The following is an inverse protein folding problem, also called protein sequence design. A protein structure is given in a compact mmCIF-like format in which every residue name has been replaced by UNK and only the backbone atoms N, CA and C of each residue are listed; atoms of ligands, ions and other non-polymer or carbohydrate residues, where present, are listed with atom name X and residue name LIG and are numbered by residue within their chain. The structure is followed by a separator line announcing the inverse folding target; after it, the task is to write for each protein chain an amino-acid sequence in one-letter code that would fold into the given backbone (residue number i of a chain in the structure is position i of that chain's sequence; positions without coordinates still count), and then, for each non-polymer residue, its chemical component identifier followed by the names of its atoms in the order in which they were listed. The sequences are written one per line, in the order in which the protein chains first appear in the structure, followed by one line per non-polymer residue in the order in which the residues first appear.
data_IF_687519631146
#
_entry.id   IF_687519631146
#
_cell.length_a   1.000
_cell.length_b   1.000
_cell.length_c   1.000
_cell.angle_alpha   90.00
_cell.angle_beta   90.00
_cell.angle_gamma   90.00
#
_symmetry.space_group_name_H-M   'P 1'
#
loop_
_entity.id
_entity.type
_entity.pdbx_description
1 polymer ?
#
# COMPACT_ATOMS: atom_id res chain seq x y z
N UNK A 1 -1.03 11.86 -20.89
CA UNK A 1 0.48 11.54 -20.34
C UNK A 1 0.88 11.62 -18.53
N UNK A 2 0.24 12.80 -18.67
CA UNK A 2 0.60 12.93 -17.17
C UNK A 2 0.12 11.75 -16.23
N UNK A 3 -1.16 11.18 -16.01
CA UNK A 3 -1.19 10.19 -15.56
C UNK A 3 -0.39 8.88 -15.69
N UNK A 4 -0.08 8.60 -16.76
CA UNK A 4 0.96 8.11 -17.12
C UNK A 4 2.59 8.06 -16.40
N UNK A 5 3.09 8.90 -16.19
CA UNK A 5 3.60 10.05 -15.76
C UNK A 5 3.89 9.73 -14.09
N UNK A 6 2.42 9.69 -13.36
CA UNK A 6 2.11 9.84 -12.10
C UNK A 6 2.18 8.16 -11.60
N UNK A 7 1.50 7.24 -12.73
CA UNK A 7 1.96 6.06 -12.44
C UNK A 7 3.01 5.37 -12.29
N UNK A 8 4.08 6.01 -12.99
CA UNK A 8 5.59 5.21 -13.07
C UNK A 8 6.27 6.09 -12.05
N UNK A 9 6.24 6.88 -11.11
CA UNK A 9 6.08 7.96 -10.47
C UNK A 9 5.94 7.13 -8.71
N UNK A 10 4.58 6.74 -8.97
CA UNK A 10 4.42 5.83 -7.57
C UNK A 10 4.79 4.60 -7.69
N UNK A 11 4.87 4.11 -8.79
CA UNK A 11 5.77 2.48 -8.94
C UNK A 11 7.04 2.47 -8.39
N UNK A 12 7.78 3.21 -9.19
CA UNK A 12 9.01 3.58 -8.51
C UNK A 12 9.46 3.72 -7.07
N UNK A 13 8.25 4.38 -6.46
CA UNK A 13 9.05 4.60 -4.98
C UNK A 13 8.36 3.46 -4.41
N UNK A 14 7.37 3.08 -4.79
CA UNK A 14 6.82 1.31 -4.14
C UNK A 14 7.92 0.71 -3.85
N UNK A 15 8.68 0.61 -5.47
CA UNK A 15 9.77 -0.61 -5.42
C UNK A 15 10.71 0.09 -5.03
N UNK A 16 11.22 1.13 -4.45
CA UNK A 16 12.18 1.93 -3.35
C UNK A 16 12.04 1.75 -2.18
N UNK A 17 10.85 2.02 -1.67
CA UNK A 17 10.34 1.52 -0.26
C UNK A 17 10.57 -0.18 -0.15
N UNK A 18 10.21 -0.84 -1.01
CA UNK A 18 9.98 -2.14 -0.29
C UNK A 18 11.84 -2.88 -0.39
N UNK A 19 12.43 -2.38 -1.44
CA UNK A 19 13.47 -3.16 -1.25
C UNK A 19 14.66 -2.51 -0.03
N UNK A 20 14.53 -0.61 -0.24
CA UNK A 20 15.59 -0.31 1.22
C UNK A 20 15.03 -0.22 2.48
N UNK A 21 13.67 -0.20 2.74
CA UNK A 21 12.99 0.22 3.61
C UNK A 21 12.37 -0.98 4.31
N UNK A 22 12.00 -1.81 3.48
CA UNK A 22 11.39 -3.61 3.65
C UNK A 22 12.30 -4.70 4.15
N UNK A 23 12.67 -4.83 2.71
CA UNK A 23 13.58 -6.28 2.09
C UNK A 23 15.28 -6.14 2.70
N UNK A 24 15.73 -5.44 2.62
CA UNK A 24 17.38 -4.95 3.03
C UNK A 24 17.12 -5.23 4.88
N UNK A 25 16.34 -4.47 5.57
CA UNK A 25 16.43 -4.28 6.85
C UNK A 25 16.25 -6.21 7.20
N UNK A 26 15.11 -6.63 6.82
CA UNK A 26 14.62 -8.08 6.92
C UNK A 26 16.00 -8.60 7.09
N UNK A 27 16.82 -8.69 5.98
CA UNK A 27 17.80 -9.62 5.99
C UNK A 27 18.80 -9.39 6.54
N UNK A 28 19.16 -7.91 7.02
CA UNK A 28 20.34 -7.48 8.11
C UNK A 28 19.94 -7.98 9.92
N UNK A 29 18.38 -8.00 9.86
CA UNK A 29 17.84 -8.68 11.21
C UNK A 29 18.07 -9.95 11.10
N UNK A 30 17.78 -10.59 10.09
CA UNK A 30 18.36 -12.11 10.11
C UNK A 30 19.51 -12.65 9.57
N UNK A 31 20.34 -12.14 9.76
CA UNK A 31 21.96 -12.04 9.71
C UNK A 31 22.32 -13.59 10.94
N UNK A 32 21.73 -13.71 12.26
CA UNK A 32 22.13 -14.61 12.62
C UNK A 32 21.53 -16.26 12.21
N UNK A 33 21.21 -16.23 10.77
CA UNK A 33 20.88 -17.40 10.07
C UNK A 33 22.01 -17.74 8.81
N UNK A 34 23.26 -16.91 9.10
CA UNK A 34 23.94 -16.80 8.33
C UNK A 34 23.63 -16.64 6.43
N UNK A 35 24.44 -18.18 5.89
CA UNK A 35 23.96 -17.75 3.91
C UNK A 35 22.07 -18.30 4.52
N UNK A 36 21.20 -18.04 5.19
CA UNK A 36 19.85 -18.61 5.07
C UNK A 36 18.86 -16.72 5.62
N UNK A 37 19.78 -15.99 5.71
CA UNK A 37 19.53 -14.59 6.31
C UNK A 37 18.14 -14.03 5.33
N UNK A 38 18.38 -14.01 3.76
CA UNK A 38 17.33 -14.14 3.61
C UNK A 38 16.01 -15.14 2.85
N UNK A 39 16.21 -16.19 3.35
CA UNK A 39 15.05 -16.39 3.61
C UNK A 39 13.50 -15.79 4.29
N UNK A 40 13.53 -15.79 5.40
CA UNK A 40 12.62 -14.81 6.02
C UNK A 40 11.93 -13.47 5.16
N UNK A 41 12.79 -13.18 4.62
CA UNK A 41 12.53 -11.50 3.94
C UNK A 41 12.02 -12.07 2.30
N UNK A 42 12.20 -13.23 1.85
CA UNK A 42 11.39 -13.98 0.75
C UNK A 42 10.48 -14.68 0.68
N UNK A 43 10.27 -15.63 2.31
CA UNK A 43 9.77 -16.05 2.90
C UNK A 43 8.08 -14.92 2.77
N UNK A 44 8.26 -13.79 3.61
CA UNK A 44 7.56 -12.71 3.65
C UNK A 44 6.76 -12.30 2.59
N UNK A 45 8.03 -11.76 1.36
CA UNK A 45 7.60 -11.08 0.31
C UNK A 45 6.68 -12.46 -0.49
N UNK A 46 6.88 -13.65 -1.30
CA UNK A 46 5.46 -14.89 -1.37
C UNK A 46 4.54 -14.53 -0.95
N UNK A 47 4.81 -14.32 0.64
CA UNK A 47 3.28 -14.45 1.56
C UNK A 47 2.25 -13.47 0.85
N UNK A 48 3.39 -12.21 1.08
CA UNK A 48 2.74 -10.66 0.28
C UNK A 48 1.94 -10.95 -0.86
N UNK A 49 2.33 -11.58 -1.51
CA UNK A 49 2.07 -11.85 -2.56
C UNK A 49 0.77 -12.89 -2.99
N UNK A 50 1.15 -14.10 -2.53
CA UNK A 50 -0.24 -14.53 -2.08
C UNK A 50 -1.49 -14.34 -1.94
N UNK A 51 -0.87 -13.69 -0.59
CA UNK A 51 -2.02 -12.72 0.66
C UNK A 51 -2.97 -11.28 -1.10
N UNK A 52 -2.32 -10.91 -1.42
CA UNK A 52 -3.05 -9.97 -2.35
C UNK A 52 -3.61 -10.68 -3.41
N UNK A 53 -2.94 -11.51 -4.12
CA UNK A 53 -3.43 -12.79 -5.35
C UNK A 53 -4.54 -13.31 -4.72
N UNK A 54 -5.05 -13.53 -3.19
CA UNK A 54 -6.22 -14.06 -2.77
C UNK A 54 -6.96 -13.28 -2.54
N UNK A 55 -6.64 -11.56 -2.09
CA UNK A 55 -7.78 -10.53 -2.17
C UNK A 55 -8.08 -10.71 -3.41
N UNK A 56 -7.57 -10.59 -4.50
CA UNK A 56 -7.92 -10.17 -6.15
C UNK A 56 -8.73 -11.20 -6.21
N UNK A 57 -8.96 -12.44 -5.55
CA UNK A 57 -9.75 -13.57 -6.14
C UNK A 57 -11.09 -13.47 -5.49
N UNK A 58 -10.82 -12.94 -4.20
CA UNK A 58 -12.29 -13.38 -3.05
C UNK A 58 -13.07 -11.54 -3.20
N UNK A 59 -12.36 -10.36 -3.50
CA UNK A 59 -12.91 -9.04 -4.03
C UNK A 59 -13.27 -9.26 -5.02
N UNK A 60 -14.66 -8.16 -5.69
CA UNK A 60 -15.03 -7.92 -6.89
C UNK A 60 -14.48 -6.36 -6.92
N UNK A 61 -13.21 -6.66 -7.70
CA UNK A 61 -12.75 -5.11 -7.85
C UNK A 61 -12.93 -5.00 -9.91
N UNK A 62 -12.37 -4.06 -10.20
CA UNK A 62 -12.01 -3.35 -11.51
C UNK A 62 -10.23 -2.65 -11.54
N UNK A 63 -9.41 -3.26 -12.50
CA UNK A 63 -8.52 -2.32 -12.61
C UNK A 63 -9.20 -1.10 -13.54
N UNK A 64 -7.78 -0.16 -13.73
CA UNK A 64 -8.20 1.25 -13.97
C UNK A 64 -8.36 0.63 -15.21
N UNK A 65 -7.74 0.19 -15.96
CA UNK A 65 -7.41 -0.05 -18.13
C UNK A 65 -8.45 -1.27 -18.35
N UNK A 66 -8.53 -1.99 -17.03
CA UNK A 66 -9.57 -2.93 -17.65
C UNK A 66 -11.22 -2.68 -17.73
N UNK A 67 -12.02 -3.70 -18.43
CA UNK A 67 -13.13 -3.48 -19.04
C UNK A 67 -13.77 -4.53 -18.64
N UNK A 68 -13.60 -5.65 -17.74
CA UNK A 68 -13.55 -7.01 -17.23
C UNK A 68 -13.63 -6.75 -15.20
N UNK A 69 -14.75 -7.22 -14.67
CA UNK A 69 -14.64 -7.01 -13.56
C UNK A 69 -13.23 -8.26 -13.41
N UNK A 70 -12.99 -8.43 -11.94
CA UNK A 70 -12.06 -8.99 -11.12
C UNK A 70 -12.57 -9.89 -10.24
N UNK A 71 -12.59 -11.41 -9.60
CA UNK A 71 -13.50 -11.91 -8.52
C UNK A 71 -14.65 -12.47 -8.78
N UNK A 72 -15.48 -12.46 -7.55
CA UNK A 72 -17.03 -13.00 -7.61
C UNK A 72 -17.93 -12.06 -8.48
N UNK A 73 -18.97 -12.28 -9.27
CA UNK A 73 -19.79 -11.72 -9.46
C UNK A 73 -20.45 -10.32 -8.87
N UNK A 74 -20.33 -9.13 -9.37
CA UNK A 74 -20.62 -7.98 -8.33
C UNK A 74 -21.71 -7.51 -9.13
N UNK A 75 -22.63 -6.65 -8.33
CA UNK A 75 -23.80 -5.38 -9.14
C UNK A 75 -22.91 -4.26 -8.75
N UNK A 76 -21.76 -4.25 -8.25
CA UNK A 76 -21.43 -2.83 -7.73
C UNK A 76 -20.94 -1.94 -9.39
N UNK A 77 -21.05 -0.54 -9.25
CA UNK A 77 -20.82 -0.41 -10.38
C UNK A 77 -19.19 -0.17 -10.71
N UNK A 78 -18.84 -0.22 -11.84
CA UNK A 78 -17.27 -0.16 -11.98
C UNK A 78 -16.19 0.81 -11.23
N UNK A 79 -16.73 1.60 -10.99
CA UNK A 79 -16.30 2.59 -10.46
C UNK A 79 -16.41 2.37 -9.00
N UNK A 80 -17.13 1.83 -7.94
CA UNK A 80 -17.36 1.30 -6.80
C UNK A 80 -16.01 0.28 -6.95
N UNK A 81 -16.13 -0.84 -7.58
CA UNK A 81 -14.81 -1.59 -7.63
C UNK A 81 -13.57 -1.18 -7.55
N UNK A 82 -13.10 -0.08 -8.40
CA UNK A 82 -12.19 0.82 -8.58
C UNK A 82 -11.85 1.20 -7.54
N UNK A 83 -12.22 1.99 -6.87
CA UNK A 83 -12.31 2.39 -5.03
C UNK A 83 -12.03 1.89 -4.28
N UNK A 84 -12.82 0.32 -4.13
CA UNK A 84 -12.46 -0.95 -3.20
C UNK A 84 -11.31 -1.19 -3.30
N UNK A 85 -10.81 -1.40 -4.76
CA UNK A 85 -9.45 -2.19 -5.25
C UNK A 85 -8.03 -0.97 -4.54
N UNK A 86 -8.54 0.02 -4.85
CA UNK A 86 -7.53 1.18 -4.48
C UNK A 86 -6.96 1.07 -2.67
N UNK A 87 -8.28 0.99 -2.34
CA UNK A 87 -8.50 1.20 -0.63
C UNK A 87 -8.17 0.29 -0.03
N UNK A 88 -8.04 -0.99 -0.58
CA UNK A 88 -7.91 -2.08 0.17
C UNK A 88 -5.98 -2.64 -0.25
N UNK A 89 -5.39 -1.81 -1.77
CA UNK A 89 -4.31 -1.87 -1.81
C UNK A 89 -3.27 -0.85 -0.46
N UNK A 90 -4.35 0.38 -0.19
CA UNK A 90 -3.67 0.80 0.65
C UNK A 90 -3.61 0.32 2.39
N UNK A 91 -4.50 -0.64 2.58
CA UNK A 91 -4.11 -1.48 3.50
C UNK A 91 -2.90 -2.34 4.14
N UNK A 92 -1.93 -2.88 2.86
CA UNK A 92 -0.49 -3.45 3.44
C UNK A 92 0.04 -2.36 3.63
N UNK A 93 -0.24 -0.96 2.77
CA UNK A 93 0.74 -0.14 2.62
C UNK A 93 1.34 0.69 4.33
N UNK A 94 -0.35 1.07 4.37
CA UNK A 94 -0.20 1.46 5.93
C UNK A 94 0.44 0.71 7.20
N UNK A 95 0.01 -0.82 7.31
CA UNK A 95 0.92 -2.02 7.68
C UNK A 95 1.98 -1.94 7.65
N UNK A 96 2.49 -2.07 6.32
CA UNK A 96 4.08 -1.87 6.42
C UNK A 96 4.79 -0.74 6.99
N UNK A 97 4.24 0.93 6.65
CA UNK A 97 4.56 2.12 7.85
C UNK A 97 4.54 1.39 9.23
N UNK A 98 3.22 1.02 9.92
CA UNK A 98 2.71 0.55 11.26
C UNK A 98 3.93 -0.48 11.39
N UNK A 99 4.89 -1.27 10.93
CA UNK A 99 5.22 -2.17 11.33
C UNK A 99 7.14 -1.60 11.79
N UNK A 100 7.57 -0.66 10.53
CA UNK A 100 8.79 0.10 10.53
C UNK A 100 8.59 0.84 11.73
N UNK A 101 7.71 1.73 11.74
CA UNK A 101 7.70 2.57 12.90
C UNK A 101 7.22 1.82 14.81
N UNK A 102 6.93 0.47 14.35
CA UNK A 102 6.83 0.55 15.79
C UNK A 102 8.07 -0.50 16.49
N UNK A 103 9.03 -1.00 14.87
CA UNK A 103 10.07 -1.50 15.04
C UNK A 103 11.20 -0.67 15.30
N UNK A 104 10.94 0.81 15.30
CA UNK A 104 12.00 1.89 15.66
C UNK A 104 12.04 2.28 17.01
N UNK A 105 10.38 2.68 17.59
CA UNK A 105 10.16 2.66 18.88
C UNK A 105 10.12 1.53 19.70
N UNK A 106 10.39 0.46 19.40
CA UNK A 106 10.98 -0.89 20.33
C UNK A 106 12.35 -1.01 20.54
N UNK A 107 12.97 0.30 19.58
CA UNK A 107 14.42 0.26 20.11
C UNK A 107 15.30 -0.66 18.81
N UNK A 108 14.73 -1.12 17.67
CA UNK A 108 15.44 -2.05 16.93
C UNK A 108 16.23 -1.67 16.22
N UNK A 109 17.76 -1.86 16.56
CA UNK A 109 18.98 -0.88 16.36
C UNK A 109 19.23 -1.47 14.14
N UNK A 110 18.08 -2.31 13.87
CA UNK A 110 18.46 -2.56 12.28
C UNK A 110 17.47 -1.26 11.75
N UNK A 111 16.51 -0.79 12.90
CA UNK A 111 15.27 0.36 11.97
C UNK A 111 15.82 2.09 12.33
N UNK A 112 16.51 2.43 11.26
CA UNK A 112 17.53 3.90 11.88
C UNK A 112 15.95 4.81 11.56
N UNK A 113 15.89 5.73 12.28
CA UNK A 113 14.87 7.18 12.21
C UNK A 113 15.06 7.81 10.68
N UNK A 114 15.89 7.61 10.07
CA UNK A 114 16.37 8.06 8.91
C UNK A 114 15.26 7.00 7.61
N UNK A 115 15.22 5.63 7.85
CA UNK A 115 14.85 5.09 7.37
C UNK A 115 13.04 4.76 7.65
N UNK A 116 13.04 5.02 9.11
CA UNK A 116 11.47 5.29 9.01
C UNK A 116 10.63 6.20 8.43
N UNK A 117 11.72 7.29 8.67
CA UNK A 117 11.28 8.37 7.98
C UNK A 117 11.09 8.68 6.46
N UNK A 118 12.07 8.40 5.82
CA UNK A 118 12.14 7.54 3.72
C UNK A 118 10.83 7.16 3.91
N UNK A 119 10.46 6.24 4.64
CA UNK A 119 9.41 5.46 4.07
C UNK A 119 8.19 5.62 3.98
N UNK A 120 7.66 6.46 5.37
CA UNK A 120 6.87 7.48 5.57
C UNK A 120 6.42 8.03 5.06
N UNK A 121 7.66 9.27 4.88
CA UNK A 121 7.22 10.22 3.49
C UNK A 121 7.17 9.87 2.02
N UNK A 122 8.14 8.37 1.96
CA UNK A 122 7.83 8.09 0.13
C UNK A 122 6.18 7.72 0.15
N UNK A 123 6.07 7.20 1.09
CA UNK A 123 4.09 6.83 1.25
C UNK A 123 3.35 7.94 0.96
N UNK A 124 3.57 8.46 1.68
CA UNK A 124 2.78 10.20 2.00
C UNK A 124 2.57 10.76 0.66
N UNK A 125 4.05 10.95 -0.04
CA UNK A 125 4.02 11.49 -1.18
C UNK A 125 3.18 10.73 -2.80
N UNK A 126 3.65 9.16 -2.46
CA UNK A 126 2.68 8.38 -3.16
C UNK A 126 1.31 8.76 -3.34
N UNK A 127 0.58 8.80 -2.03
CA UNK A 127 -0.76 8.72 -1.57
C UNK A 127 -1.62 9.68 -2.75
N UNK A 128 -0.70 10.85 -2.72
CA UNK A 128 -1.09 12.07 -3.72
C UNK A 128 -1.83 11.54 -5.17
N UNK A 129 -0.80 11.20 -5.97
CA UNK A 129 -1.20 10.59 -7.01
C UNK A 129 -2.17 9.23 -7.36
N UNK A 130 -2.17 8.76 -5.95
CA UNK A 130 -3.05 7.35 -5.98
C UNK A 130 -4.62 8.21 -5.40
N UNK A 131 -4.61 9.14 -4.90
CA UNK A 131 -5.80 9.69 -4.38
C UNK A 131 -6.74 10.64 -5.83
N UNK A 132 -5.30 10.93 -6.75
CA UNK A 132 -6.27 11.64 -8.27
C UNK A 132 -6.10 10.05 -8.77
N UNK A 133 -5.68 9.17 -8.98
CA UNK A 133 -6.34 7.91 -9.80
C UNK A 133 -7.42 7.17 -9.17
N UNK A 134 -8.45 7.43 -8.09
CA UNK A 134 -9.67 7.72 -7.29
C UNK A 134 -10.32 8.75 -8.22
N UNK A 135 -10.29 10.36 -8.02
CA UNK A 135 -10.91 11.32 -8.63
C UNK A 135 -10.95 11.79 -9.25
N UNK A 136 -10.08 11.46 -10.40
CA UNK A 136 -10.43 11.97 -11.63
C UNK A 136 -11.13 10.83 -12.57
N UNK A 137 -11.30 10.07 -12.47
CA UNK A 137 -12.69 8.94 -13.38
C UNK A 137 -13.83 9.21 -12.82
N UNK A 138 -13.71 9.17 -11.15
CA UNK A 138 -14.81 9.54 -10.58
C UNK A 138 -15.71 11.02 -10.71
N UNK A 139 -14.79 12.13 -11.64
CA UNK A 139 -14.76 13.26 -11.75
C UNK A 139 -15.61 13.17 -13.37
N UNK A 140 -14.95 12.08 -14.06
CA UNK A 140 -15.31 11.87 -14.93
C UNK A 140 -16.95 11.45 -15.58
N UNK A 141 -17.11 10.59 -14.63
CA UNK A 141 -18.43 9.98 -14.83
C UNK A 141 -19.58 10.87 -14.10
N UNK A 142 -19.28 12.21 -13.93
CA UNK A 142 -20.10 13.40 -13.80
C UNK A 142 -20.48 13.63 -12.15
N UNK A 143 -19.52 12.92 -11.45
CA UNK A 143 -19.71 13.44 -9.78
C UNK A 143 -19.23 14.63 -9.66
N UNK A 144 -19.45 15.58 -8.50
CA UNK A 144 -19.28 17.12 -8.30
C UNK A 144 -17.89 17.05 -7.92
N UNK A 145 -16.78 17.98 -8.42
CA UNK A 145 -15.92 17.96 -7.87
C UNK A 145 -15.57 18.06 -6.38
N UNK A 146 -15.94 18.19 -5.54
CA UNK A 146 -15.85 18.20 -4.35
C UNK A 146 -15.93 17.04 -3.33
N UNK A 147 -17.26 16.13 -4.29
CA UNK A 147 -17.37 14.76 -3.43
C UNK A 147 -16.13 13.55 -4.25
N UNK A 148 -15.75 13.77 -5.71
CA UNK A 148 -14.57 13.59 -6.33
C UNK A 148 -13.41 13.36 -5.79
N UNK A 149 -12.99 14.79 -5.41
CA UNK A 149 -12.27 15.01 -4.65
C UNK A 149 -11.81 14.40 -3.23
N UNK A 150 -12.74 14.62 -2.00
CA UNK A 150 -13.28 13.94 -0.85
C UNK A 150 -12.78 12.34 -1.09
N UNK A 151 -13.72 12.10 -2.35
CA UNK A 151 -13.50 10.00 -1.92
C UNK A 151 -11.91 9.80 -2.63
N UNK A 152 -11.01 10.74 -3.12
CA UNK A 152 -9.58 10.24 -3.35
C UNK A 152 -9.21 10.69 -2.20
N UNK A 153 -9.23 11.46 -1.38
CA UNK A 153 -8.38 11.99 0.00
C UNK A 153 -8.87 10.64 0.78
N UNK A 154 -10.54 10.61 0.91
CA UNK A 154 -11.04 8.95 2.08
C UNK A 154 -9.85 7.74 1.54
N UNK A 155 -9.74 7.28 0.61
CA UNK A 155 -8.82 6.27 0.35
C UNK A 155 -7.87 5.94 1.01
N UNK A 156 -7.00 7.47 1.22
CA UNK A 156 -5.61 7.05 1.64
C UNK A 156 -5.83 7.31 2.62
N UNK A 157 -6.77 7.75 3.94
CA UNK A 157 -7.36 7.72 5.00
C UNK A 157 -6.74 6.13 5.76
N UNK A 158 -7.30 5.20 4.73
CA UNK A 158 -7.16 4.20 5.03
C UNK A 158 -5.86 3.27 5.87
N UNK A 159 -4.54 4.34 5.54
CA UNK A 159 -3.12 3.78 5.35
C UNK A 159 -3.01 4.24 7.20
N UNK A 160 -3.40 5.25 7.33
CA UNK A 160 -2.72 5.74 9.40
C UNK A 160 -3.90 5.22 10.23
N UNK A 161 -4.74 4.99 9.78
CA UNK A 161 -6.07 4.04 10.40
C UNK A 161 -5.39 2.62 10.35
N UNK A 162 -4.77 1.79 9.45
CA UNK A 162 -3.98 0.38 9.33
C UNK A 162 -3.18 0.75 10.38
N UNK A 163 -2.08 1.55 10.26
CA UNK A 163 -0.65 2.20 11.09
C UNK A 163 -1.43 2.41 12.96
N UNK A 164 -2.69 2.91 13.14
CA UNK A 164 -2.73 3.15 14.14
C UNK A 164 -3.35 1.89 15.11
N UNK A 165 -4.31 0.79 14.18
CA UNK A 165 -4.92 -0.45 14.83
C UNK A 165 -3.39 -1.47 15.57
N UNK A 166 -2.64 -1.32 14.61
CA UNK A 166 -0.86 -2.42 14.55
C UNK A 166 -0.50 -1.98 16.05
N UNK A 167 0.11 -0.73 15.93
CA UNK A 167 0.17 0.05 17.16
C UNK A 167 -0.21 -0.24 18.68
N UNK A 168 -1.87 -0.39 18.79
CA UNK A 168 -2.66 -0.47 19.70
C UNK A 168 -2.50 -2.04 20.20
N UNK A 169 -2.19 -2.59 19.29
CA UNK A 169 -1.73 -4.61 19.43
C UNK A 169 -0.51 -4.72 19.99
N UNK A 170 0.53 -4.19 19.49
CA UNK A 170 1.66 -4.54 19.68
C UNK A 170 2.19 -3.36 21.29
N UNK A 171 0.82 -2.71 21.84
CA UNK A 171 1.75 -1.95 23.37
C UNK A 171 0.14 -2.69 24.49
N UNK A 172 0.20 -3.81 23.95
CA UNK A 172 -0.76 -4.32 25.61
C UNK A 172 -0.29 -5.46 25.44
#
# INVERSE_FOLDING_TARGET
HVQRALTGFVSGVMVAASVWSLLLPSIEQSGKLGKFSFVPAVAGFWAGVLFLLLLDHVIPHIHQYSDSAEGPKSKFQKTTMMVLAVTLHNIPEGMAVGVVCAGYLIGNTHITFKGMMALSIGIAIQNFPEGAIISMPLRSEGMGKGKAFISGVLSGIVEPVSYTHLRAHETG
#
